data_IF_284981893372
#
_entry.id   IF_284981893372
#
_cell.length_a   1.000
_cell.length_b   1.000
_cell.length_c   1.000
_cell.angle_alpha   90.00
_cell.angle_beta   90.00
_cell.angle_gamma   90.00
#
_symmetry.space_group_name_H-M   'P 1'
#
loop_
_entity.id
_entity.type
_entity.pdbx_description
1 polymer ?
#
# COMPACT_ATOMS: atom_id res chain seq x y z
N UNK A 1 26.21 67.51 25.80
CA UNK A 1 24.98 68.14 24.76
C UNK A 1 24.83 66.93 24.34
N UNK A 2 23.43 66.32 24.40
CA UNK A 2 22.68 65.07 23.61
C UNK A 2 22.33 64.27 23.95
N UNK A 3 21.70 64.46 24.93
CA UNK A 3 20.50 63.37 25.16
C UNK A 3 19.49 63.73 25.73
N UNK A 4 18.79 64.80 25.92
CA UNK A 4 17.40 65.53 25.73
C UNK A 4 16.44 65.32 24.49
N UNK A 5 16.96 64.65 23.37
CA UNK A 5 16.21 65.00 21.97
C UNK A 5 15.53 63.61 21.57
N UNK A 6 16.20 62.38 22.46
CA UNK A 6 15.24 61.52 21.62
C UNK A 6 14.23 60.73 22.61
N UNK A 7 14.06 61.44 23.64
CA UNK A 7 12.51 60.91 24.48
C UNK A 7 11.58 61.80 24.12
N UNK A 8 11.71 62.44 23.22
CA UNK A 8 10.48 63.84 22.61
C UNK A 8 9.91 63.17 21.33
N UNK A 9 10.65 62.43 20.91
CA UNK A 9 10.45 61.86 19.69
C UNK A 9 9.79 59.91 19.53
N UNK A 10 9.74 59.70 20.99
CA UNK A 10 8.76 58.64 21.31
C UNK A 10 7.80 59.16 21.87
N UNK A 11 7.32 59.56 22.76
CA UNK A 11 6.12 60.45 23.08
C UNK A 11 5.43 60.95 22.11
N UNK A 12 5.56 61.57 21.37
CA UNK A 12 4.78 61.88 20.02
C UNK A 12 4.44 60.74 19.23
N UNK A 13 5.01 59.37 19.25
CA UNK A 13 4.30 58.66 18.53
C UNK A 13 3.08 57.88 18.93
N UNK A 14 3.04 58.05 20.54
CA UNK A 14 1.95 57.25 20.95
C UNK A 14 0.85 58.00 21.36
N UNK A 15 0.92 59.46 21.03
CA UNK A 15 0.03 60.22 21.44
C UNK A 15 -0.83 60.16 19.86
N UNK A 16 -0.14 59.69 18.80
CA UNK A 16 -1.13 59.99 17.57
C UNK A 16 -1.61 58.27 16.70
N UNK A 17 -0.86 57.44 17.53
CA UNK A 17 -1.68 56.34 17.83
C UNK A 17 -2.62 56.04 18.90
N UNK A 18 -3.32 56.86 19.63
CA UNK A 18 -4.37 56.97 20.75
C UNK A 18 -5.57 57.64 19.75
N UNK A 19 -4.92 58.69 19.48
CA UNK A 19 -5.97 59.53 18.56
C UNK A 19 -6.50 59.03 17.06
N UNK A 20 -5.67 57.45 16.37
CA UNK A 20 -6.04 57.28 15.46
C UNK A 20 -7.29 56.25 15.79
N UNK A 21 -6.95 55.46 17.04
CA UNK A 21 -7.76 54.68 17.62
C UNK A 21 -8.80 54.72 17.77
N UNK A 22 -9.17 56.35 18.22
CA UNK A 22 -10.48 56.69 18.83
C UNK A 22 -11.54 56.97 17.87
N UNK A 23 -10.85 57.34 16.11
CA UNK A 23 -11.04 57.94 15.04
C UNK A 23 -11.78 56.61 14.01
N UNK A 24 -11.77 55.39 14.14
CA UNK A 24 -12.17 54.11 13.86
C UNK A 24 -13.48 53.84 14.32
N UNK A 25 -13.99 54.60 15.68
CA UNK A 25 -14.53 53.47 16.48
C UNK A 25 -15.94 54.91 16.46
N UNK A 26 -16.91 54.72 15.37
CA UNK A 26 -18.66 54.86 15.79
C UNK A 26 -18.71 55.71 14.17
N UNK A 27 -19.29 54.54 13.14
CA UNK A 27 -20.51 54.72 12.98
C UNK A 27 -21.78 53.84 11.92
N UNK A 28 -22.53 53.42 12.80
CA UNK A 28 -23.96 52.91 12.64
C UNK A 28 -24.03 54.37 12.29
N UNK A 29 -25.55 54.04 11.32
CA UNK A 29 -26.67 54.89 11.45
C UNK A 29 -27.81 54.10 11.86
N UNK A 30 -28.56 54.89 12.60
CA UNK A 30 -29.76 53.96 13.19
C UNK A 30 -31.35 55.02 12.89
N UNK A 31 -31.88 54.57 13.11
CA UNK A 31 -33.90 54.30 12.63
C UNK A 31 -34.12 54.60 11.40
N UNK A 32 -35.66 53.98 11.38
CA UNK A 32 -36.85 53.35 11.91
C UNK A 32 -37.60 52.71 11.50
N UNK A 33 -38.28 51.82 11.88
CA UNK A 33 -39.95 51.97 11.94
C UNK A 33 -40.12 50.74 13.05
N UNK A 34 -41.10 50.27 13.97
CA UNK A 34 -41.97 49.39 15.02
C UNK A 34 -42.63 48.46 13.94
N UNK A 35 -42.45 46.99 14.14
CA UNK A 35 -43.49 46.26 14.56
C UNK A 35 -44.37 46.03 13.56
N UNK A 36 -45.41 45.06 12.96
CA UNK A 36 -46.09 43.84 13.86
C UNK A 36 -45.34 42.51 14.60
N UNK A 37 -46.06 41.77 15.29
CA UNK A 37 -45.25 40.93 15.66
C UNK A 37 -46.21 39.31 15.36
N UNK A 38 -45.05 38.67 14.72
CA UNK A 38 -45.63 37.25 15.21
C UNK A 38 -44.63 35.99 14.00
N UNK A 39 -43.53 34.98 15.67
CA UNK A 39 -43.31 33.92 15.23
C UNK A 39 -42.98 32.98 13.97
N UNK A 40 -41.67 33.22 13.53
CA UNK A 40 -40.75 31.84 13.01
C UNK A 40 -39.14 31.69 13.57
N UNK A 41 -39.14 31.19 14.51
CA UNK A 41 -37.63 30.88 15.51
C UNK A 41 -36.64 30.28 14.15
N UNK A 42 -35.86 30.62 13.31
CA UNK A 42 -34.95 30.13 12.14
C UNK A 42 -33.49 30.04 13.04
N UNK A 43 -33.57 28.97 14.13
CA UNK A 43 -31.74 28.10 14.42
C UNK A 43 -31.16 29.07 13.39
N UNK A 44 -30.32 29.72 13.57
CA UNK A 44 -28.94 30.20 12.93
C UNK A 44 -27.75 28.77 13.03
N UNK A 45 -28.42 27.72 12.27
CA UNK A 45 -27.05 26.75 11.71
C UNK A 45 -26.12 27.89 11.10
N UNK A 46 -25.11 27.52 12.14
CA UNK A 46 -23.78 27.90 12.27
C UNK A 46 -23.12 26.61 11.15
N UNK A 47 -23.41 26.78 10.07
CA UNK A 47 -22.69 26.00 8.85
C UNK A 47 -21.06 26.34 9.00
N UNK A 48 -20.58 25.45 9.82
CA UNK A 48 -19.09 25.45 9.60
C UNK A 48 -18.77 24.73 8.35
N UNK A 49 -18.70 25.38 6.71
CA UNK A 49 -17.90 24.84 6.14
C UNK A 49 -16.51 24.08 7.05
N UNK A 50 -16.75 23.02 6.67
CA UNK A 50 -15.64 21.96 6.85
C UNK A 50 -14.75 22.67 4.90
N UNK A 51 -13.86 23.23 5.41
CA UNK A 51 -12.56 23.60 4.42
C UNK A 51 -12.37 21.89 3.99
N UNK A 52 -12.73 21.65 2.95
CA UNK A 52 -11.72 20.01 2.91
C UNK A 52 -10.32 20.63 3.26
N UNK A 53 -9.51 19.88 3.85
CA UNK A 53 -8.12 19.64 4.23
C UNK A 53 -7.72 19.66 2.80
N UNK A 54 -7.04 20.60 2.61
CA UNK A 54 -5.83 20.57 1.44
C UNK A 54 -5.37 19.29 1.42
N UNK A 55 -4.38 18.57 -0.07
CA UNK A 55 -3.98 16.90 0.34
C UNK A 55 -2.92 16.89 0.77
N UNK A 56 -2.18 17.95 1.04
CA UNK A 56 -0.72 17.66 2.48
C UNK A 56 -1.47 17.88 3.55
N UNK A 57 -2.38 18.55 4.10
CA UNK A 57 -2.98 18.41 5.37
C UNK A 57 -3.47 16.94 5.44
N UNK A 58 -4.11 16.61 5.06
CA UNK A 58 -4.62 14.83 5.12
C UNK A 58 -3.05 13.56 5.19
N UNK A 59 -2.14 14.20 4.58
CA UNK A 59 -1.52 13.23 4.24
C UNK A 59 -0.65 13.82 5.57
N UNK A 60 0.05 14.73 6.26
CA UNK A 60 0.46 15.41 7.54
C UNK A 60 -0.75 14.41 8.53
N UNK A 61 -1.96 14.70 8.96
CA UNK A 61 -2.64 13.84 9.33
C UNK A 61 -2.19 12.37 9.61
N UNK A 62 -2.34 11.77 8.44
CA UNK A 62 -2.10 10.53 8.36
C UNK A 62 -0.65 9.86 8.91
N UNK A 63 0.58 11.22 8.16
CA UNK A 63 1.98 11.07 8.64
C UNK A 63 1.82 10.82 10.71
N UNK A 64 1.18 11.62 11.39
CA UNK A 64 0.84 11.63 12.77
C UNK A 64 0.40 10.79 13.47
N UNK A 65 -0.35 10.22 12.97
CA UNK A 65 -1.15 9.18 13.84
C UNK A 65 -0.21 7.93 13.01
N UNK A 66 0.23 7.46 12.14
CA UNK A 66 1.27 6.31 11.67
C UNK A 66 2.20 6.39 13.01
N UNK A 67 3.24 7.53 12.82
CA UNK A 67 3.87 7.55 13.61
C UNK A 67 3.65 7.59 15.22
N UNK A 68 2.89 7.74 15.90
CA UNK A 68 1.88 7.63 16.95
C UNK A 68 1.85 6.19 17.41
N UNK A 69 0.91 5.40 16.40
CA UNK A 69 0.87 3.97 16.54
C UNK A 69 2.12 3.03 16.11
N UNK A 70 3.33 3.72 15.89
CA UNK A 70 4.74 3.12 15.79
C UNK A 70 5.75 3.30 16.55
N UNK A 71 5.55 4.19 17.55
CA UNK A 71 6.32 4.98 18.47
C UNK A 71 7.17 5.59 17.98
N UNK A 72 7.26 6.23 16.94
CA UNK A 72 8.17 6.89 15.87
C UNK A 72 8.28 8.85 16.62
N UNK A 73 9.08 9.23 16.53
CA UNK A 73 9.30 9.99 17.07
C UNK A 73 9.42 11.37 15.19
N UNK A 74 8.91 11.51 14.64
CA UNK A 74 8.64 12.10 12.91
C UNK A 74 9.87 13.29 13.03
N UNK A 75 10.29 14.25 13.99
CA UNK A 75 11.32 15.33 13.90
C UNK A 75 12.69 14.80 13.92
N UNK A 76 12.80 12.98 14.70
CA UNK A 76 14.22 12.66 14.78
C UNK A 76 14.39 11.88 13.83
N UNK A 77 13.45 11.19 12.86
CA UNK A 77 13.87 10.19 11.90
C UNK A 77 13.61 10.60 10.72
N UNK A 78 14.48 10.67 9.76
CA UNK A 78 14.77 11.72 8.51
C UNK A 78 14.29 10.30 8.00
N UNK A 79 14.41 8.82 7.78
CA UNK A 79 14.15 8.21 7.03
C UNK A 79 13.03 7.94 6.77
N UNK A 80 12.10 7.85 8.09
CA UNK A 80 10.49 7.82 8.19
C UNK A 80 10.05 8.71 7.76
N UNK A 81 10.25 9.98 7.49
CA UNK A 81 9.67 10.96 6.63
C UNK A 81 9.99 11.20 5.27
N UNK A 82 11.41 10.53 4.94
CA UNK A 82 11.43 10.37 3.28
C UNK A 82 10.84 9.55 3.30
N UNK A 83 10.77 8.40 3.63
CA UNK A 83 9.93 7.25 2.56
C UNK A 83 8.04 7.27 3.18
N UNK A 84 7.48 8.42 3.43
CA UNK A 84 6.40 8.63 3.72
C UNK A 84 6.49 10.14 3.02
N UNK A 85 7.30 10.59 2.25
CA UNK A 85 7.18 11.43 1.30
C UNK A 85 6.53 10.60 -0.19
N UNK A 86 5.41 10.53 -0.48
CA UNK A 86 5.34 9.66 -1.22
C UNK A 86 5.64 10.80 -3.12
N UNK A 87 5.60 12.08 -2.98
CA UNK A 87 6.31 12.69 -3.81
C UNK A 87 7.92 12.32 -4.29
N UNK A 88 8.48 11.22 -4.13
CA UNK A 88 9.95 11.10 -3.75
C UNK A 88 9.77 9.24 -4.50
N UNK A 89 10.12 9.25 -5.63
CA UNK A 89 10.23 7.46 -5.83
C UNK A 89 11.19 6.25 -4.97
N UNK A 90 10.73 5.61 -4.68
CA UNK A 90 11.05 5.11 -4.02
C UNK A 90 12.94 4.62 -4.40
N UNK A 91 13.16 4.45 -5.39
CA UNK A 91 14.32 4.08 -5.91
C UNK A 91 15.43 5.31 -5.87
N UNK A 92 14.92 6.15 -5.59
CA UNK A 92 15.37 7.94 -5.14
C UNK A 92 16.14 7.66 -3.45
N UNK A 93 15.04 7.04 -2.84
CA UNK A 93 15.36 6.98 -1.85
C UNK A 93 16.89 5.44 -0.98
N UNK A 94 17.43 5.29 -1.78
CA UNK A 94 18.67 4.44 -1.35
C UNK A 94 19.88 5.44 -1.47
N UNK A 95 19.73 6.80 -1.52
CA UNK A 95 20.98 7.78 -1.51
C UNK A 95 20.80 8.29 -0.05
N UNK A 96 19.57 7.96 0.60
CA UNK A 96 19.25 8.56 2.04
C UNK A 96 20.30 8.38 2.83
N UNK A 97 21.00 6.66 2.93
CA UNK A 97 21.38 6.33 4.13
C UNK A 97 22.20 5.41 3.71
N UNK A 98 23.44 4.42 4.21
CA UNK A 98 24.30 3.25 3.67
C UNK A 98 23.04 2.19 3.66
N UNK A 99 23.89 1.53 2.74
CA UNK A 99 22.83 -0.10 2.42
C UNK A 99 22.82 -0.55 3.74
N UNK A 100 23.38 -0.74 4.30
CA UNK A 100 23.03 -1.57 6.27
C UNK A 100 22.36 -0.95 6.76
N UNK A 101 22.89 0.13 6.98
CA UNK A 101 21.64 1.44 8.15
C UNK A 101 20.12 1.01 6.99
N UNK A 102 19.75 1.28 5.71
CA UNK A 102 18.70 1.15 5.41
C UNK A 102 17.81 -0.04 5.51
N UNK A 103 18.99 -1.18 5.15
CA UNK A 103 18.62 -2.74 5.68
C UNK A 103 17.88 -2.31 7.11
N UNK A 104 19.11 -2.50 8.04
CA UNK A 104 18.34 -2.83 9.42
C UNK A 104 17.00 -1.88 9.61
N UNK A 105 17.14 -0.50 9.18
CA UNK A 105 15.58 0.39 9.44
C UNK A 105 14.70 0.00 8.81
N UNK A 106 14.84 -0.44 7.54
CA UNK A 106 13.70 -1.02 7.00
C UNK A 106 13.11 -2.16 7.70
N UNK A 107 13.75 -3.14 7.73
CA UNK A 107 13.67 -5.09 8.64
C UNK A 107 12.82 -4.47 9.81
N UNK A 108 13.24 -3.67 10.34
CA UNK A 108 12.52 -2.78 11.69
C UNK A 108 11.15 -2.31 11.80
N UNK A 109 11.13 -1.17 10.59
CA UNK A 109 10.16 -0.63 9.82
C UNK A 109 8.92 -1.55 9.42
N UNK A 110 9.52 -2.48 8.90
CA UNK A 110 8.42 -3.83 8.13
C UNK A 110 7.74 -4.32 9.39
N UNK A 111 8.37 -5.02 10.01
CA UNK A 111 8.08 -5.77 11.17
C UNK A 111 7.38 -4.81 12.21
N UNK A 112 7.53 -3.87 12.73
CA UNK A 112 6.90 -3.24 13.12
C UNK A 112 5.35 -2.58 12.58
N UNK A 113 5.29 -2.74 11.19
CA UNK A 113 3.88 -2.15 10.00
C UNK A 113 3.46 -3.80 10.03
N UNK A 114 3.88 -4.62 9.88
CA UNK A 114 3.12 -5.94 9.65
C UNK A 114 2.13 -5.93 11.06
N UNK A 115 2.70 -6.08 12.32
CA UNK A 115 1.99 -6.47 13.32
C UNK A 115 1.07 -5.03 13.47
N UNK A 116 1.45 -3.94 13.08
CA UNK A 116 -0.20 -2.87 13.52
C UNK A 116 -0.46 -2.40 12.66
N UNK A 117 -0.83 -3.57 11.58
CA UNK A 117 -1.74 -3.30 10.38
C UNK A 117 -2.30 -4.48 10.66
N UNK A 118 -1.86 -5.90 11.06
CA UNK A 118 -3.18 -7.06 11.91
C UNK A 118 -3.59 -6.25 13.12
N UNK A 119 -3.04 -5.81 13.97
CA UNK A 119 -4.19 -5.17 14.96
C UNK A 119 -4.92 -4.95 15.12
N UNK A 120 -4.78 -3.29 14.21
CA UNK A 120 -5.75 -2.22 13.86
C UNK A 120 -5.85 -1.76 12.41
N UNK A 121 -4.58 -1.69 12.06
CA UNK A 121 -4.72 -1.28 10.73
C UNK A 121 -3.86 0.26 11.25
N UNK A 122 -2.75 -0.29 12.27
CA UNK A 122 -1.87 1.11 12.53
C UNK A 122 -3.10 2.23 13.24
N UNK A 123 -4.10 1.97 13.77
CA UNK A 123 -5.18 2.89 14.02
C UNK A 123 -6.25 3.53 13.10
N UNK A 124 -5.75 3.66 12.10
CA UNK A 124 -6.53 4.23 10.65
C UNK A 124 -7.65 3.82 11.00
N UNK A 125 -8.56 4.99 10.45
CA UNK A 125 -9.93 4.86 10.55
C UNK A 125 -10.91 4.83 9.55
N UNK A 126 -11.90 4.49 9.53
CA UNK A 126 -12.60 4.82 7.89
C UNK A 126 -13.17 6.43 8.13
N UNK A 127 -13.39 7.04 6.60
CA UNK A 127 -13.31 8.13 6.63
C UNK A 127 -14.96 8.57 7.26
N UNK A 128 -14.84 10.22 7.29
CA UNK A 128 -16.32 10.81 8.15
C UNK A 128 -18.01 10.35 7.01
N UNK A 129 -17.53 9.67 5.99
CA UNK A 129 -18.28 9.10 4.88
C UNK A 129 -18.79 7.28 5.73
N UNK A 130 -17.63 6.95 6.25
CA UNK A 130 -17.80 5.98 6.67
C UNK A 130 -16.62 4.54 5.40
N UNK A 131 -16.21 5.08 4.62
CA UNK A 131 -15.28 4.92 3.58
C UNK A 131 -13.99 3.95 4.49
N UNK A 132 -14.00 2.89 4.32
CA UNK A 132 -12.73 2.06 4.71
C UNK A 132 -12.16 1.31 3.69
N UNK A 133 -10.76 1.45 3.37
CA UNK A 133 -10.39 -0.16 2.51
C UNK A 133 -9.22 -0.46 3.94
N UNK A 134 -9.37 -1.39 4.08
CA UNK A 134 -8.63 -2.42 4.97
C UNK A 134 -7.68 -3.05 4.24
N UNK A 135 -7.20 -3.13 2.85
CA UNK A 135 -6.49 -3.64 2.09
C UNK A 135 -5.31 -2.44 1.88
N UNK A 136 -5.95 -1.04 2.04
CA UNK A 136 -5.15 -0.24 1.26
C UNK A 136 -4.76 1.33 2.58
N UNK A 137 -4.64 0.80 3.04
CA UNK A 137 -4.47 1.77 4.19
C UNK A 137 -3.10 3.07 4.65
N UNK A 138 -2.65 3.88 5.24
CA UNK A 138 -1.61 4.39 5.15
C UNK A 138 -0.55 3.75 5.50
N UNK A 139 -0.62 2.75 6.61
CA UNK A 139 0.67 1.57 6.71
C UNK A 139 0.80 0.75 5.65
N UNK A 140 -0.03 0.26 4.82
CA UNK A 140 -0.04 -0.41 4.02
C UNK A 140 0.73 -0.03 3.03
N UNK A 141 0.39 1.42 2.73
CA UNK A 141 1.42 2.31 1.53
C UNK A 141 2.46 2.35 2.08
N UNK A 142 3.50 2.70 3.38
CA UNK A 142 4.15 2.38 3.85
C UNK A 142 4.84 1.44 3.98
N UNK A 143 4.44 0.33 4.38
CA UNK A 143 4.71 -0.91 4.29
C UNK A 143 5.45 -1.58 3.04
N UNK A 144 4.33 -1.33 1.96
CA UNK A 144 4.75 -1.76 0.57
C UNK A 144 6.14 -1.03 0.07
N UNK A 145 6.10 0.21 0.13
CA UNK A 145 7.08 1.21 0.11
C UNK A 145 8.48 0.61 0.90
N UNK A 146 8.49 0.46 2.12
CA UNK A 146 9.93 -0.52 2.55
C UNK A 146 9.86 -1.81 2.25
N UNK A 147 8.88 -2.43 1.53
CA UNK A 147 9.45 -3.84 0.85
C UNK A 147 10.27 -3.42 -0.35
N UNK A 148 9.48 -2.97 -0.48
CA UNK A 148 10.46 -2.63 -2.11
C UNK A 148 11.51 -1.99 -2.17
N UNK A 149 11.85 -1.09 -1.07
CA UNK A 149 13.20 -0.28 -0.99
C UNK A 149 14.20 -1.60 -0.14
N UNK A 150 13.82 -2.40 0.86
CA UNK A 150 14.47 -3.53 0.90
C UNK A 150 14.77 -4.68 -0.30
N UNK A 151 13.85 -4.75 -0.91
CA UNK A 151 13.74 -5.14 -2.48
C UNK A 151 15.26 -4.76 -3.82
N UNK A 152 14.93 -3.17 -3.63
CA UNK A 152 15.94 -2.56 -4.54
C UNK A 152 17.29 -2.56 -4.10
N UNK A 153 17.19 -2.40 -2.70
CA UNK A 153 18.95 -2.54 -2.31
C UNK A 153 19.68 -3.88 -1.81
N UNK A 154 18.69 -5.21 -1.65
CA UNK A 154 19.36 -6.08 -1.25
C UNK A 154 19.49 -7.03 -2.55
N UNK A 155 21.04 -7.62 -2.19
CA UNK A 155 21.50 -8.47 -3.31
C UNK A 155 20.96 -10.23 -2.76
N UNK A 156 21.60 -11.44 -3.77
CA UNK A 156 21.26 -12.33 -3.37
C UNK A 156 21.58 -12.84 -2.08
N UNK A 157 21.22 -13.50 -1.20
CA UNK A 157 21.54 -13.71 0.41
C UNK A 157 22.25 -12.63 1.80
N UNK A 158 21.92 -11.62 0.86
CA UNK A 158 21.96 -10.26 1.76
C UNK A 158 20.65 -10.15 2.86
N UNK A 159 19.99 -11.26 3.10
CA UNK A 159 18.85 -11.40 3.74
C UNK A 159 18.62 -12.92 4.51
N UNK A 160 18.48 -13.24 5.71
CA UNK A 160 17.82 -13.79 6.19
C UNK A 160 16.38 -14.32 6.61
N UNK A 161 16.09 -15.33 6.13
CA UNK A 161 14.08 -15.41 6.09
C UNK A 161 13.78 -15.33 7.31
N UNK A 162 14.97 -15.66 8.41
CA UNK A 162 13.78 -14.94 9.63
C UNK A 162 13.82 -13.09 10.36
N UNK A 163 14.40 -12.50 9.39
CA UNK A 163 14.58 -11.21 9.09
C UNK A 163 13.31 -10.32 8.42
N UNK A 164 12.26 -11.48 8.01
CA UNK A 164 10.75 -10.60 7.96
C UNK A 164 10.05 -11.59 8.03
N UNK A 165 8.82 -11.03 8.50
CA UNK A 165 7.63 -12.16 8.94
C UNK A 165 6.57 -12.29 7.49
N UNK A 166 7.48 -13.30 6.85
CA UNK A 166 7.00 -13.47 5.07
C UNK A 166 5.51 -14.45 5.85
N UNK A 167 5.33 -14.80 6.56
CA UNK A 167 4.37 -15.20 6.92
C UNK A 167 2.52 -14.52 6.71
N UNK A 168 3.27 -13.28 7.35
CA UNK A 168 2.50 -11.97 8.34
C UNK A 168 1.96 -11.33 7.24
N UNK A 169 2.78 -11.18 6.21
CA UNK A 169 3.10 -10.22 4.81
C UNK A 169 1.77 -11.25 4.43
N UNK A 170 2.56 -12.36 3.98
CA UNK A 170 1.35 -13.06 3.14
C UNK A 170 -0.29 -12.99 3.72
N UNK A 171 -0.57 -12.57 4.53
CA UNK A 171 -1.95 -12.48 5.13
C UNK A 171 -2.38 -10.94 4.79
N UNK A 172 -2.00 -10.17 4.21
CA UNK A 172 -1.42 -9.08 3.55
C UNK A 172 -2.64 -8.55 2.60
N UNK A 173 -3.90 -8.55 2.09
CA UNK A 173 -3.80 -8.54 0.93
C UNK A 173 -3.55 -7.61 0.09
N UNK A 174 -2.10 -6.77 -0.01
CA UNK A 174 -2.05 -5.96 -0.38
C UNK A 174 -0.81 -5.96 -1.92
N UNK A 175 -1.46 -5.87 -3.15
CA UNK A 175 -0.21 -5.82 -4.33
C UNK A 175 0.67 -6.49 -4.19
N UNK A 176 1.30 -4.79 -3.93
CA UNK A 176 2.59 -4.16 -3.61
C UNK A 176 3.46 -5.21 -2.25
N UNK A 177 2.64 -5.36 -1.64
CA UNK A 177 3.16 -6.22 -0.40
C UNK A 177 3.62 -7.76 -0.68
N UNK A 178 2.38 -8.05 -1.56
CA UNK A 178 2.38 -9.46 -2.02
C UNK A 178 3.52 -10.00 -2.93
N UNK A 179 3.67 -8.68 -3.79
CA UNK A 179 4.70 -8.85 -5.41
C UNK A 179 6.70 -8.90 -4.32
N UNK A 180 6.12 -7.86 -3.06
CA UNK A 180 7.87 -7.35 -2.61
C UNK A 180 8.20 -8.23 -1.59
N UNK A 181 6.52 -9.23 -1.03
CA UNK A 181 6.92 -10.46 -0.15
C UNK A 181 7.38 -11.65 -1.16
N UNK A 182 7.02 -11.87 -2.19
CA UNK A 182 7.32 -12.77 -3.02
C UNK A 182 8.99 -12.70 -3.69
N UNK A 183 9.36 -11.45 -3.93
CA UNK A 183 10.80 -10.83 -4.26
C UNK A 183 11.74 -11.44 -3.30
N UNK A 184 11.13 -10.69 -2.27
CA UNK A 184 12.33 -10.80 -1.21
C UNK A 184 12.62 -12.25 -0.65
N UNK A 185 11.25 -13.05 -1.13
CA UNK A 185 11.41 -14.80 -0.70
C UNK A 185 12.92 -15.22 -1.33
N UNK A 186 12.69 -14.87 -2.60
CA UNK A 186 13.79 -15.68 -2.97
C UNK A 186 15.18 -15.27 -3.34
N UNK A 187 15.15 -13.90 -2.73
CA UNK A 187 16.58 -13.03 -2.79
C UNK A 187 17.34 -13.75 -0.89
N UNK A 188 16.61 -14.41 -0.47
CA UNK A 188 16.78 -14.88 0.82
C UNK A 188 17.52 -16.26 0.66
N UNK A 189 17.30 -16.98 -0.57
CA UNK A 189 17.99 -18.31 -1.18
C UNK A 189 17.56 -18.94 0.12
N UNK A 190 16.14 -19.37 -0.02
CA UNK A 190 15.85 -20.37 0.57
C UNK A 190 16.51 -21.97 0.85
N UNK A 191 16.00 -22.73 1.16
CA UNK A 191 16.71 -24.45 1.24
C UNK A 191 15.28 -24.72 0.71
N UNK A 192 14.92 -25.79 -0.23
CA UNK A 192 13.95 -26.57 -0.86
C UNK A 192 12.97 -26.56 0.31
N UNK A 193 13.49 -27.46 1.10
CA UNK A 193 12.49 -27.51 2.59
C UNK A 193 12.02 -26.04 3.14
N UNK A 194 12.77 -24.89 3.13
CA UNK A 194 11.95 -23.32 3.36
C UNK A 194 11.21 -23.04 2.68
N UNK A 195 11.29 -22.93 1.62
CA UNK A 195 11.07 -23.01 -0.04
C UNK A 195 9.08 -23.54 0.45
N UNK A 196 9.15 -24.81 0.40
CA UNK A 196 7.90 -25.44 0.50
C UNK A 196 7.27 -24.86 1.43
N UNK A 197 7.99 -24.83 3.19
CA UNK A 197 6.90 -24.47 3.95
C UNK A 197 6.21 -23.22 3.79
N UNK A 198 7.19 -22.27 2.69
CA UNK A 198 6.44 -21.09 2.50
C UNK A 198 5.40 -21.32 1.27
N UNK A 199 5.81 -21.67 0.26
CA UNK A 199 4.75 -22.17 -0.45
C UNK A 199 3.40 -23.11 0.34
N UNK A 200 3.58 -23.68 1.15
CA UNK A 200 2.14 -24.07 2.02
C UNK A 200 1.42 -23.13 2.48
N UNK A 201 2.10 -22.57 3.13
CA UNK A 201 1.55 -21.42 3.85
C UNK A 201 0.78 -20.20 2.64
N UNK A 202 1.08 -20.52 1.17
CA UNK A 202 0.64 -19.51 0.24
C UNK A 202 -0.73 -20.24 -0.13
N UNK A 203 -0.73 -21.66 0.24
CA UNK A 203 -1.90 -21.99 -0.48
C UNK A 203 -3.34 -22.07 -0.22
N UNK A 204 -3.50 -20.93 1.26
CA UNK A 204 -4.26 -19.89 1.95
C UNK A 204 -4.80 -19.18 0.94
N UNK A 205 -3.58 -18.19 -0.05
CA UNK A 205 -4.40 -17.42 -0.60
C UNK A 205 -5.35 -17.17 -1.65
N UNK A 206 -6.08 -16.56 -2.27
CA UNK A 206 -7.28 -16.72 -2.93
C UNK A 206 -7.28 -15.94 -4.22
N UNK A 207 -8.10 -16.32 -5.34
CA UNK A 207 -8.29 -15.03 -5.82
C UNK A 207 -6.98 -14.71 -7.18
N UNK A 208 -7.10 -12.84 -6.90
CA UNK A 208 -6.28 -11.87 -7.62
C UNK A 208 -4.91 -12.01 -6.25
N UNK A 209 -4.86 -12.83 -4.92
CA UNK A 209 -3.62 -12.71 -4.62
C UNK A 209 -2.71 -14.05 -4.74
N UNK A 210 -3.30 -14.82 -4.80
CA UNK A 210 -2.61 -16.41 -5.21
C UNK A 210 -1.83 -15.71 -6.30
N UNK A 211 -2.83 -15.47 -7.22
CA UNK A 211 -2.13 -14.76 -8.64
C UNK A 211 -1.02 -14.03 -8.85
N UNK A 212 -1.22 -12.56 -8.02
CA UNK A 212 0.31 -12.04 -7.79
C UNK A 212 1.90 -12.50 -6.69
N UNK A 213 1.04 -13.58 -5.94
CA UNK A 213 1.86 -13.93 -5.51
C UNK A 213 2.56 -14.91 -6.30
N UNK A 214 2.31 -16.20 -6.68
CA UNK A 214 3.02 -16.92 -7.68
C UNK A 214 3.14 -16.37 -8.90
N UNK A 215 2.49 -15.86 -9.83
CA UNK A 215 3.38 -15.05 -11.11
C UNK A 215 4.53 -14.17 -11.10
N UNK A 216 4.53 -13.06 -9.50
CA UNK A 216 6.28 -13.01 -9.06
C UNK A 216 6.76 -14.44 -8.52
N UNK A 217 6.81 -14.97 -8.14
CA UNK A 217 7.48 -16.08 -7.56
C UNK A 217 8.20 -16.60 -9.19
N UNK A 218 7.33 -17.05 -9.61
CA UNK A 218 7.74 -17.63 -10.75
C UNK A 218 8.25 -16.75 -12.05
N UNK A 219 8.08 -15.84 -11.98
CA UNK A 219 9.01 -14.41 -13.11
C UNK A 219 10.82 -14.36 -12.31
N UNK A 220 10.76 -14.30 -10.96
CA UNK A 220 11.63 -14.10 -10.71
C UNK A 220 12.49 -15.37 -9.90
N UNK A 221 12.10 -16.38 -9.89
CA UNK A 221 12.58 -17.68 -9.49
C UNK A 221 14.06 -17.40 -10.40
N UNK A 222 15.07 -18.59 -9.95
CA UNK A 222 16.15 -19.54 -10.59
C UNK A 222 15.23 -20.44 -11.50
N UNK A 223 16.04 -20.85 -12.26
CA UNK A 223 15.45 -22.46 -12.88
C UNK A 223 14.91 -23.45 -11.93
N UNK A 224 15.86 -23.62 -10.82
CA UNK A 224 15.77 -24.62 -10.08
C UNK A 224 14.55 -24.06 -9.05
N UNK A 225 14.60 -23.11 -8.42
CA UNK A 225 13.06 -22.43 -7.81
C UNK A 225 12.25 -22.46 -8.69
N UNK A 226 11.96 -22.36 -9.51
CA UNK A 226 10.96 -22.18 -10.49
C UNK A 226 10.39 -23.72 -10.70
N UNK A 227 10.39 -24.48 -10.73
CA UNK A 227 10.85 -26.26 -10.62
C UNK A 227 9.19 -26.10 -9.76
N UNK A 228 10.11 -26.34 -8.52
CA UNK A 228 9.47 -26.17 -7.36
C UNK A 228 8.08 -25.29 -7.20
N UNK A 229 8.12 -23.87 -7.57
CA UNK A 229 6.81 -22.90 -7.35
C UNK A 229 6.19 -23.62 -8.57
N UNK A 230 6.60 -24.05 -9.57
CA UNK A 230 5.63 -24.21 -10.66
C UNK A 230 4.47 -25.59 -10.54
N UNK A 231 5.21 -26.51 -9.72
CA UNK A 231 5.17 -27.68 -8.76
C UNK A 231 4.08 -27.45 -8.02
N UNK A 232 4.55 -26.69 -6.99
CA UNK A 232 3.66 -26.10 -5.96
C UNK A 232 2.70 -25.68 -6.14
N UNK A 233 2.17 -24.58 -7.36
CA UNK A 233 1.07 -24.10 -7.49
C UNK A 233 0.12 -24.98 -8.72
N UNK A 234 0.91 -25.94 -9.60
CA UNK A 234 0.06 -26.94 -10.15
C UNK A 234 -1.00 -27.83 -8.84
N UNK A 235 -0.34 -27.85 -7.84
CA UNK A 235 -0.59 -29.56 -6.80
C UNK A 235 -1.75 -28.29 -6.34
N UNK A 236 -1.61 -27.27 -5.62
CA UNK A 236 -2.52 -26.25 -5.00
C UNK A 236 -3.61 -25.93 -6.01
N UNK A 237 -3.64 -25.94 -7.10
CA UNK A 237 -5.00 -25.71 -8.40
C UNK A 237 -5.81 -26.62 -8.41
N UNK A 238 -4.94 -27.63 -8.13
CA UNK A 238 -6.35 -29.52 -8.03
C UNK A 238 -7.29 -28.91 -6.73
N UNK A 239 -7.24 -27.97 -5.96
CA UNK A 239 -7.89 -28.04 -4.48
C UNK A 239 -8.23 -26.49 -4.55
N UNK A 240 -7.95 -25.55 -5.54
CA UNK A 240 -8.13 -24.34 -5.27
C UNK A 240 -9.29 -23.82 -5.72
N UNK A 241 -9.91 -22.98 -5.38
CA UNK A 241 -11.55 -22.38 -5.72
C UNK A 241 -11.18 -21.92 -7.26
N UNK A 242 -12.38 -22.25 -8.07
CA UNK A 242 -12.38 -21.98 -9.36
C UNK A 242 -11.52 -20.36 -9.94
N UNK A 243 -12.68 -19.10 -9.17
CA UNK A 243 -11.46 -18.03 -9.27
C UNK A 243 -10.35 -17.48 -9.17
N UNK A 244 -9.49 -18.20 -8.05
CA UNK A 244 -8.26 -18.89 -8.38
C UNK A 244 -7.40 -18.76 -9.50
N UNK A 245 -8.00 -20.55 -9.69
CA UNK A 245 -7.52 -20.57 -11.18
C UNK A 245 -7.40 -19.69 -12.62
N UNK A 246 -8.94 -19.08 -12.78
CA UNK A 246 -9.20 -18.41 -13.43
C UNK A 246 -8.44 -16.92 -13.55
N UNK A 247 -8.58 -16.30 -12.34
CA UNK A 247 -7.44 -14.94 -12.01
C UNK A 247 -6.01 -15.11 -12.30
N UNK A 248 -5.16 -16.53 -12.61
CA UNK A 248 -3.76 -16.87 -12.81
C UNK A 248 -3.90 -16.96 -13.98
N UNK A 249 -4.85 -17.84 -14.94
CA UNK A 249 -4.93 -17.97 -16.13
C UNK A 249 -5.23 -16.26 -16.82
N UNK A 250 -5.95 -15.89 -16.69
CA UNK A 250 -6.33 -13.64 -17.00
C UNK A 250 -4.84 -13.60 -16.85
N UNK A 251 -3.76 -13.83 -15.92
CA UNK A 251 -2.34 -12.55 -16.01
C UNK A 251 -1.54 -13.73 -16.57
N UNK A 252 -1.67 -14.93 -17.32
CA UNK A 252 -0.68 -15.54 -17.65
C UNK A 252 0.03 -14.65 -18.78
N UNK A 253 -0.18 -14.21 -19.60
CA UNK A 253 0.60 -13.10 -20.56
C UNK A 253 1.39 -12.59 -20.08
N UNK A 254 1.81 -12.17 -18.94
CA UNK A 254 2.83 -11.56 -18.25
C UNK A 254 4.13 -12.72 -17.78
N UNK A 255 3.93 -14.20 -18.21
CA UNK A 255 4.34 -14.76 -17.74
C UNK A 255 5.42 -15.19 -19.20
N UNK A 256 6.55 -15.82 -19.20
CA UNK A 256 7.04 -16.44 -19.92
C UNK A 256 7.19 -18.08 -19.82
N UNK A 257 6.35 -18.82 -20.09
CA UNK A 257 6.33 -20.30 -19.56
C UNK A 257 6.66 -21.02 -20.86
N UNK A 258 7.38 -22.48 -20.70
CA UNK A 258 7.49 -23.19 -21.30
C UNK A 258 6.37 -23.92 -21.88
N UNK A 259 6.32 -25.08 -22.68
CA UNK A 259 4.89 -25.43 -22.63
C UNK A 259 5.01 -26.56 -21.89
N UNK A 260 5.92 -27.15 -21.57
CA UNK A 260 6.16 -28.20 -20.23
C UNK A 260 5.72 -27.76 -18.48
N UNK A 261 6.00 -26.40 -18.47
CA UNK A 261 5.04 -25.99 -17.60
C UNK A 261 4.10 -25.44 -17.48
N UNK A 262 3.20 -24.93 -18.52
CA UNK A 262 2.32 -24.21 -18.85
C UNK A 262 1.49 -25.78 -19.26
N UNK A 263 1.57 -27.12 -19.57
CA UNK A 263 0.90 -28.06 -19.40
C UNK A 263 0.56 -28.62 -18.16
N UNK A 264 1.79 -28.52 -17.36
CA UNK A 264 1.59 -28.83 -15.68
C UNK A 264 0.54 -28.15 -15.33
N UNK A 265 0.54 -26.64 -15.63
CA UNK A 265 0.01 -25.86 -15.10
C UNK A 265 -1.52 -26.23 -15.51
N UNK A 266 -2.35 -25.90 -16.28
CA UNK A 266 -3.50 -25.92 -16.88
C UNK A 266 -3.85 -27.51 -17.07
N UNK A 267 -3.31 -28.44 -16.87
CA UNK A 267 -3.80 -29.96 -16.29
C UNK A 267 -4.06 -29.78 -15.37
N UNK A 268 -3.87 -29.30 -14.29
CA UNK A 268 -4.53 -29.41 -13.00
C UNK A 268 -5.83 -28.20 -12.85
N UNK A 269 -6.32 -27.35 -13.78
CA UNK A 269 -7.01 -26.54 -13.97
C UNK A 269 -8.42 -27.31 -14.56
N UNK A 270 -8.31 -28.56 -15.18
CA UNK A 270 -8.75 -29.56 -15.92
C UNK A 270 -10.06 -29.65 -15.42
N UNK A 271 -10.15 -29.76 -14.01
CA UNK A 271 -11.28 -30.48 -13.07
C UNK A 271 -12.51 -29.20 -13.48
N UNK A 272 -12.26 -28.30 -13.50
CA UNK A 272 -13.09 -27.15 -13.94
C UNK A 272 -14.09 -27.41 -15.38
N UNK A 273 -13.56 -27.95 -15.90
CA UNK A 273 -14.71 -28.89 -17.10
C UNK A 273 -15.94 -29.46 -16.59
N UNK A 274 -16.15 -30.03 -15.46
CA UNK A 274 -17.04 -30.72 -15.18
C UNK A 274 -17.52 -29.97 -14.20
N UNK A 275 -16.81 -29.26 -13.40
CA UNK A 275 -17.58 -28.42 -11.55
C UNK A 275 -18.09 -27.65 -12.21
N UNK A 276 -17.45 -26.40 -13.00
CA UNK A 276 -17.71 -25.22 -12.98
C UNK A 276 -17.50 -24.69 -14.63
N UNK A 277 -18.67 -24.59 -15.78
CA UNK A 277 -18.95 -24.37 -17.42
C UNK A 277 -18.29 -23.02 -17.12
N UNK A 278 -18.58 -22.22 -16.52
CA UNK A 278 -18.54 -20.27 -16.81
C UNK A 278 -16.92 -20.37 -16.51
N UNK A 279 -16.18 -21.15 -15.25
CA UNK A 279 -14.98 -21.00 -14.86
C UNK A 279 -14.11 -21.72 -15.77
N UNK A 280 -14.62 -22.46 -16.29
CA UNK A 280 -14.11 -23.49 -17.41
C UNK A 280 -13.74 -23.05 -18.64
N UNK A 281 -14.73 -22.00 -19.07
CA UNK A 281 -14.99 -21.22 -20.27
C UNK A 281 -13.78 -20.03 -20.55
N UNK A 282 -13.69 -18.94 -18.98
CA UNK A 282 -12.73 -18.38 -19.24
C UNK A 282 -11.56 -19.10 -18.89
N UNK A 283 -10.91 -20.03 -18.28
CA UNK A 283 -10.05 -20.84 -17.96
C UNK A 283 -9.56 -21.21 -19.91
N UNK A 284 -10.02 -21.63 -20.65
CA UNK A 284 -9.70 -22.09 -21.62
C UNK A 284 -10.20 -20.48 -22.32
N UNK A 285 -10.49 -20.06 -22.93
CA UNK A 285 -10.00 -18.88 -23.29
C UNK A 285 -8.47 -18.17 -23.45
N UNK A 286 -8.69 -18.27 -21.68
CA UNK A 286 -7.17 -17.03 -21.61
C UNK A 286 -5.81 -18.45 -22.33
N UNK A 287 -6.33 -19.85 -21.91
CA UNK A 287 -4.81 -20.66 -22.35
C UNK A 287 -4.96 -21.15 -23.74
N UNK A 288 -5.89 -20.72 -23.99
CA UNK A 288 -5.83 -20.55 -25.96
C UNK A 288 -5.32 -19.74 -26.65
N UNK A 289 -5.52 -18.50 -25.80
CA UNK A 289 -4.96 -16.90 -26.02
C UNK A 289 -3.18 -16.91 -25.93
N UNK A 290 -2.89 -17.64 -24.76
CA UNK A 290 -1.58 -18.00 -24.31
C UNK A 290 -0.87 -18.77 -25.66
N UNK A 291 -1.40 -20.10 -25.79
CA UNK A 291 -1.25 -21.03 -26.64
C UNK A 291 -0.78 -20.02 -28.01
N UNK A 292 -1.76 -19.61 -28.57
CA UNK A 292 -1.47 -18.80 -30.08
C UNK A 292 -0.84 -17.97 -30.18
N UNK A 293 -0.71 -17.31 -28.77
CA UNK A 293 0.52 -15.75 -29.04
C UNK A 293 1.74 -16.45 -28.79
N UNK A 294 1.94 -17.52 -28.06
CA UNK A 294 3.17 -18.24 -28.39
C UNK A 294 3.85 -19.32 -29.04
N UNK A 295 2.79 -19.60 -30.00
CA UNK A 295 3.07 -20.78 -31.12
C UNK A 295 3.60 -22.41 -30.28
N UNK A 296 2.64 -22.82 -28.81
CA UNK A 296 2.90 -23.34 -28.65
C UNK A 296 2.32 -24.56 -28.78
N UNK A 297 2.90 -25.62 -29.09
CA UNK A 297 2.29 -27.37 -29.73
C UNK A 297 1.52 -28.06 -28.53
N UNK A 298 0.51 -27.37 -28.51
CA UNK A 298 -0.29 -27.91 -27.21
C UNK A 298 -1.96 -27.95 -27.56
N UNK A 299 -2.25 -29.71 -27.51
CA UNK A 299 -3.64 -29.60 -27.63
C UNK A 299 -4.53 -29.75 -26.39
N UNK A 300 -5.30 -28.86 -25.89
CA UNK A 300 -6.00 -28.72 -25.35
C UNK A 300 -7.23 -29.45 -24.91
N UNK A 301 -7.82 -30.61 -26.13
CA UNK A 301 -8.48 -31.68 -26.15
C UNK A 301 -7.96 -32.41 -25.42
N UNK A 302 -6.36 -32.71 -26.02
CA UNK A 302 -5.17 -33.94 -24.79
C UNK A 302 -5.30 -33.96 -23.73
N UNK A 303 -4.98 -32.22 -23.50
CA UNK A 303 -4.65 -32.07 -21.90
C UNK A 303 -5.79 -31.76 -21.17
N UNK A 304 -6.99 -31.68 -21.34
CA UNK A 304 -7.87 -31.78 -21.01
C UNK A 304 -8.96 -32.51 -20.96
N UNK A 305 -8.94 -34.12 -21.59
CA UNK A 305 -9.93 -34.85 -21.98
C UNK A 305 -11.14 -34.76 -21.52
#
# INVERSE_FOLDING_TARGET
>A
MKKTSLKILVSSLIVLLAIWSIFLKDKEPKNSVMLPEDIETLRVVKNKQQVKPLGEEVLQANLITLAKNLEITISKDQAFRKLNDYRIDVKDLKFILSKELLKTYSLKLSNKLSMCIIDNFCGTKPDSAGYFDENGTPAHSLLARTLALLDLNLEYKDLQLDDIPFQDLLKLENTKILESTASLLLKANPTESELENYLDIAQDLEGANKQIFFSTLIRSSNSYQRSHVIEALATQFKDSDPYSIVAFFQKLSSLTLSSEELAKLASSGCHLKLENQISWNSFRFHLKKYIEKNKMDIDLNQLCP
#
